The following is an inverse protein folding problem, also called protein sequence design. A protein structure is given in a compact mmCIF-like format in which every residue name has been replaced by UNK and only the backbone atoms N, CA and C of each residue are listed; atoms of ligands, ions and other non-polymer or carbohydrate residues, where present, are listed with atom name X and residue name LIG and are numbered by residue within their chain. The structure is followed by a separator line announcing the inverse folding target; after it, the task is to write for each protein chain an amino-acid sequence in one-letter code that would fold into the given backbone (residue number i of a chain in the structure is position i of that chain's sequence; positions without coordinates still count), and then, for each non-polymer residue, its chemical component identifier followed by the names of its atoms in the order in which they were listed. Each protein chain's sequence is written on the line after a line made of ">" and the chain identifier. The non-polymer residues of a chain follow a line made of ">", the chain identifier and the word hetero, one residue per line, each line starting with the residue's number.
data_IF_688935332158
#
_entry.id   IF_688935332158
#
_cell.length_a   1.000
_cell.length_b   1.000
_cell.length_c   1.000
_cell.angle_alpha   90.00
_cell.angle_beta   90.00
_cell.angle_gamma   90.00
#
_symmetry.space_group_name_H-M   'P 1'
#
loop_
_entity.id
_entity.type
_entity.pdbx_description
1 polymer ?
#
# COMPACT_ATOMS: atom_id res chain seq x y z
N UNK A 1 -30.84 13.90 -24.21
CA UNK A 1 -31.23 14.17 -22.32
C UNK A 1 -29.73 13.58 -21.95
N UNK A 2 -28.97 14.67 -21.29
CA UNK A 2 -28.11 14.34 -20.97
C UNK A 2 -28.40 14.21 -19.70
N UNK A 3 -27.32 13.36 -18.68
CA UNK A 3 -27.46 12.56 -17.62
C UNK A 3 -26.47 12.88 -16.80
N UNK A 4 -26.58 14.19 -15.84
CA UNK A 4 -25.78 14.71 -15.12
C UNK A 4 -24.79 13.88 -13.66
N UNK A 5 -23.83 13.03 -14.39
CA UNK A 5 -23.31 12.07 -13.38
C UNK A 5 -22.19 13.05 -12.38
N UNK A 6 -22.89 13.62 -11.64
CA UNK A 6 -22.40 15.13 -10.81
C UNK A 6 -22.35 14.03 -8.68
N UNK A 7 -22.99 13.24 -8.49
CA UNK A 7 -23.37 13.14 -7.21
C UNK A 7 -22.44 11.52 -6.73
N UNK A 8 -21.26 12.23 -5.64
CA UNK A 8 -20.82 10.85 -4.92
C UNK A 8 -21.86 9.79 -4.51
N UNK A 9 -22.92 9.57 -4.49
CA UNK A 9 -24.06 8.71 -3.48
C UNK A 9 -24.41 8.16 -5.33
N UNK A 10 -24.61 8.88 -6.58
CA UNK A 10 -25.09 7.88 -7.80
C UNK A 10 -23.50 6.90 -7.90
N UNK A 11 -22.12 7.53 -8.12
CA UNK A 11 -21.11 6.63 -8.07
C UNK A 11 -21.25 4.86 -6.89
N UNK A 12 -21.91 5.32 -5.87
CA UNK A 12 -21.60 4.00 -4.74
C UNK A 12 -22.70 3.21 -5.57
N UNK A 13 -23.72 3.61 -5.72
CA UNK A 13 -25.18 2.94 -6.50
C UNK A 13 -24.49 2.38 -7.60
N UNK A 14 -24.34 2.72 -8.87
CA UNK A 14 -23.31 2.27 -9.87
C UNK A 14 -22.45 1.34 -9.78
N UNK A 15 -21.35 1.67 -8.45
CA UNK A 15 -20.64 0.60 -8.43
C UNK A 15 -20.95 -1.12 -7.57
N UNK A 16 -22.16 -0.85 -7.02
CA UNK A 16 -22.91 -2.07 -6.30
C UNK A 16 -23.90 -2.55 -7.25
N UNK A 17 -24.03 -1.88 -8.72
CA UNK A 17 -24.51 -2.98 -9.77
C UNK A 17 -23.68 -3.24 -10.41
N UNK A 18 -22.58 -2.73 -10.52
CA UNK A 18 -21.25 -3.43 -11.41
C UNK A 18 -20.39 -3.95 -11.27
N UNK A 19 -20.16 -4.47 -9.26
CA UNK A 19 -19.54 -5.09 -8.95
C UNK A 19 -20.11 -6.43 -8.01
N UNK A 20 -21.03 -7.41 -9.57
CA UNK A 20 -21.29 -8.21 -8.60
C UNK A 20 -20.16 -9.42 -8.44
N UNK A 21 -19.61 -9.74 -7.28
CA UNK A 21 -18.63 -10.47 -6.19
C UNK A 21 -17.09 -10.11 -6.44
N UNK A 22 -16.68 -9.23 -5.59
CA UNK A 22 -15.12 -9.16 -5.23
C UNK A 22 -14.31 -7.55 -5.51
N UNK A 23 -15.18 -6.55 -4.92
CA UNK A 23 -14.55 -5.38 -4.82
C UNK A 23 -15.05 -4.68 -4.05
N UNK A 24 -13.71 -4.76 -2.95
CA UNK A 24 -13.64 -3.36 -1.87
C UNK A 24 -14.42 -3.18 -1.18
N UNK A 25 -14.84 -4.20 0.28
CA UNK A 25 -14.90 -3.80 1.49
C UNK A 25 -15.26 -5.19 2.46
N UNK A 26 -14.76 -5.84 1.99
CA UNK A 26 -14.41 -7.42 3.28
C UNK A 26 -13.11 -7.42 3.28
N UNK A 27 -12.33 -6.29 3.93
CA UNK A 27 -11.33 -6.81 5.63
C UNK A 27 -12.57 -7.22 6.62
N UNK A 28 -13.06 -8.01 7.37
CA UNK A 28 -13.71 -8.21 8.39
C UNK A 28 -14.77 -9.25 8.39
N UNK A 29 -15.32 -10.18 7.46
CA UNK A 29 -16.72 -10.99 7.07
C UNK A 29 -16.19 -11.90 6.77
N UNK A 30 -14.91 -12.37 6.43
CA UNK A 30 -15.08 -13.79 6.33
C UNK A 30 -14.53 -15.28 7.10
N UNK A 31 -15.45 -14.54 8.05
CA UNK A 31 -14.76 -15.68 9.31
C UNK A 31 -16.55 -16.38 9.82
N UNK A 32 -17.49 -15.96 9.39
CA UNK A 32 -18.74 -16.94 9.21
C UNK A 32 -18.85 -17.87 8.35
N UNK A 33 -18.26 -17.99 7.43
CA UNK A 33 -18.22 -19.18 6.08
C UNK A 33 -17.72 -20.26 6.39
N UNK A 34 -16.48 -19.96 7.59
CA UNK A 34 -15.64 -21.16 8.12
C UNK A 34 -15.95 -21.72 9.21
N UNK A 35 -16.96 -21.06 9.94
CA UNK A 35 -17.78 -21.50 11.24
C UNK A 35 -19.01 -22.51 10.88
N UNK A 36 -19.42 -22.47 9.46
CA UNK A 36 -20.45 -23.38 8.90
C UNK A 36 -20.20 -25.00 9.15
N UNK A 37 -18.74 -25.32 8.94
CA UNK A 37 -18.08 -26.74 8.83
C UNK A 37 -17.95 -27.16 10.35
N UNK A 38 -19.19 -27.68 10.69
CA UNK A 38 -18.69 -28.75 11.71
C UNK A 38 -17.76 -29.51 12.30
N UNK A 39 -16.60 -28.97 11.51
CA UNK A 39 -15.07 -30.30 11.56
C UNK A 39 -14.76 -30.38 13.38
N UNK A 40 -14.21 -31.62 13.46
CA UNK A 40 -13.31 -31.63 14.08
C UNK A 40 -12.07 -31.18 14.32
N UNK A 41 -11.75 -30.17 15.46
CA UNK A 41 -10.70 -28.88 15.33
C UNK A 41 -8.87 -29.14 15.20
N UNK A 42 -8.55 -30.82 15.04
CA UNK A 42 -7.62 -31.18 14.99
C UNK A 42 -7.36 -31.66 13.20
N UNK A 43 -8.65 -31.56 12.44
CA UNK A 43 -8.74 -31.80 10.74
C UNK A 43 -8.68 -30.41 10.19
N UNK A 44 -9.10 -29.63 11.18
CA UNK A 44 -8.81 -28.00 10.63
C UNK A 44 -7.57 -27.01 10.51
N UNK A 45 -6.89 -27.93 11.99
CA UNK A 45 -5.22 -27.40 11.96
C UNK A 45 -4.50 -27.97 10.73
N UNK A 46 -4.74 -29.29 10.40
CA UNK A 46 -3.94 -29.95 9.62
C UNK A 46 -4.04 -29.77 8.02
N UNK A 47 -5.20 -29.38 7.79
CA UNK A 47 -6.09 -28.80 6.63
C UNK A 47 -4.69 -27.36 6.57
N UNK A 48 -5.37 -26.48 7.58
CA UNK A 48 -4.15 -25.00 7.61
C UNK A 48 -2.72 -25.16 7.33
N UNK A 49 -2.23 -26.29 7.93
CA UNK A 49 -0.91 -26.52 8.08
C UNK A 49 -0.60 -26.90 6.37
N UNK A 50 -1.16 -27.76 5.68
CA UNK A 50 -1.07 -27.81 4.76
C UNK A 50 -1.79 -26.85 3.62
N UNK A 51 -2.15 -25.83 3.78
CA UNK A 51 -3.04 -24.94 2.72
C UNK A 51 -2.27 -24.04 2.65
N UNK A 52 -1.24 -23.56 3.79
CA UNK A 52 -0.77 -21.74 3.26
C UNK A 52 0.55 -21.79 4.23
N UNK A 53 0.73 -22.21 5.41
CA UNK A 53 1.48 -21.53 6.24
C UNK A 53 2.73 -22.39 6.40
N UNK A 54 3.38 -23.90 6.16
CA UNK A 54 4.50 -24.63 6.89
C UNK A 54 5.37 -25.23 5.62
N UNK A 55 4.56 -24.64 4.27
CA UNK A 55 6.49 -25.13 3.52
C UNK A 55 7.46 -24.21 3.73
N UNK A 56 8.12 -25.25 4.53
CA UNK A 56 9.48 -24.19 4.33
C UNK A 56 10.39 -23.91 3.28
N UNK A 57 10.23 -22.90 3.05
CA UNK A 57 10.73 -21.86 2.52
C UNK A 57 11.21 -22.83 0.93
N UNK A 58 10.78 -22.93 0.03
CA UNK A 58 11.45 -22.42 -1.00
C UNK A 58 11.50 -21.75 -1.01
N UNK A 59 13.19 -21.01 -1.16
CA UNK A 59 13.70 -19.76 -1.80
C UNK A 59 13.68 -20.06 -3.32
N UNK A 60 12.78 -19.93 -3.64
CA UNK A 60 13.03 -19.71 -5.49
C UNK A 60 14.28 -19.23 -5.61
N UNK A 61 14.58 -19.61 -6.71
CA UNK A 61 16.41 -18.27 -6.73
C UNK A 61 15.31 -16.66 -7.25
N UNK A 62 15.98 -15.99 -6.37
CA UNK A 62 15.78 -14.62 -7.30
C UNK A 62 16.42 -14.58 -8.69
N UNK A 63 15.14 -14.72 -9.68
CA UNK A 63 15.57 -14.33 -10.61
C UNK A 63 16.21 -13.02 -11.40
N UNK A 64 17.31 -13.12 -11.69
CA UNK A 64 18.07 -11.59 -12.41
C UNK A 64 16.99 -10.51 -12.90
N UNK A 65 17.11 -9.57 -12.54
CA UNK A 65 16.08 -8.21 -13.30
C UNK A 65 16.16 -8.91 -14.72
N UNK A 66 15.17 -9.00 -15.15
CA UNK A 66 15.24 -9.14 -17.13
C UNK A 66 14.69 -7.76 -17.38
N UNK A 67 14.46 -6.61 -17.14
CA UNK A 67 13.75 -5.42 -17.53
C UNK A 67 15.00 -4.76 -17.81
N UNK A 68 14.67 -3.81 -18.76
CA UNK A 68 15.12 -2.41 -19.24
C UNK A 68 16.12 -1.72 -18.18
N UNK A 69 17.18 -1.10 -18.01
CA UNK A 69 17.41 -0.31 -17.68
C UNK A 69 16.73 1.36 -17.24
N UNK A 70 16.76 1.49 -16.42
CA UNK A 70 15.67 2.63 -16.08
C UNK A 70 16.54 3.73 -15.40
N UNK A 71 17.31 4.53 -16.14
CA UNK A 71 18.45 5.90 -15.78
C UNK A 71 17.75 6.41 -15.30
N UNK A 72 16.89 7.18 -15.36
CA UNK A 72 15.64 8.28 -14.68
C UNK A 72 15.87 7.62 -13.53
N UNK A 73 15.19 6.43 -13.09
CA UNK A 73 15.37 6.19 -11.37
C UNK A 73 16.55 5.75 -10.80
N UNK A 74 17.54 5.43 -11.46
CA UNK A 74 18.69 5.26 -10.75
C UNK A 74 19.77 6.40 -10.60
N UNK A 75 19.09 7.46 -11.37
CA UNK A 75 19.84 8.53 -11.10
C UNK A 75 19.58 9.22 -9.39
N UNK A 76 20.50 9.88 -8.81
CA UNK A 76 20.61 10.28 -7.48
C UNK A 76 19.09 11.61 -7.31
N UNK A 77 18.50 10.93 -6.29
CA UNK A 77 17.47 12.45 -5.55
C UNK A 77 17.50 13.33 -5.83
N UNK A 78 17.02 14.47 -6.44
CA UNK A 78 17.46 15.79 -6.13
C UNK A 78 17.07 16.35 -5.06
N UNK A 79 17.51 17.65 -4.75
CA UNK A 79 16.80 18.16 -3.51
C UNK A 79 15.56 18.81 -4.09
N UNK A 80 15.27 19.58 -5.52
CA UNK A 80 13.95 20.01 -6.36
C UNK A 80 13.42 18.85 -5.86
N UNK A 81 13.40 17.76 -6.30
CA UNK A 81 12.15 16.65 -6.11
C UNK A 81 12.15 16.36 -5.18
N UNK A 82 12.71 16.48 -3.88
CA UNK A 82 12.09 16.22 -2.44
C UNK A 82 11.12 17.31 -1.76
N UNK A 83 11.84 18.76 -2.27
CA UNK A 83 10.83 19.73 -1.86
C UNK A 83 9.52 19.90 -2.81
N UNK A 84 9.70 19.45 -3.91
CA UNK A 84 8.28 19.37 -4.50
C UNK A 84 7.29 17.96 -4.39
N UNK A 85 7.69 17.08 -3.58
CA UNK A 85 7.25 16.25 -3.13
C UNK A 85 6.97 16.96 -1.66
N UNK A 86 7.45 17.24 -0.81
CA UNK A 86 7.07 17.31 0.50
C UNK A 86 5.72 18.73 0.39
N UNK A 87 6.07 19.91 -0.72
CA UNK A 87 4.87 20.78 -1.30
C UNK A 87 3.51 20.00 -1.77
N UNK A 88 3.65 19.09 -1.85
CA UNK A 88 2.45 17.75 -2.52
C UNK A 88 2.08 16.95 -1.00
N UNK A 89 2.39 17.61 -0.07
CA UNK A 89 1.99 16.72 0.89
C UNK A 89 0.41 17.34 1.53
N UNK A 90 -0.52 16.32 1.79
CA UNK A 90 -1.75 16.72 2.61
C UNK A 90 -1.41 17.02 3.92
N UNK A 91 -1.87 17.83 4.63
CA UNK A 91 -1.32 18.39 6.09
C UNK A 91 -2.56 17.51 6.63
N UNK A 92 -4.02 16.79 6.21
CA UNK A 92 -4.84 16.49 7.43
C UNK A 92 -4.91 15.52 7.21
N UNK A 93 -3.81 14.53 7.45
CA UNK A 93 -3.97 13.17 7.73
C UNK A 93 -2.91 13.09 9.27
N UNK A 94 -3.60 11.73 10.15
CA UNK A 94 -3.02 11.20 11.12
C UNK A 94 -1.81 11.24 11.18
N UNK A 95 -1.48 11.66 12.51
CA UNK A 95 0.23 11.59 12.87
C UNK A 95 0.52 10.11 13.27
N UNK A 96 2.11 10.22 12.31
CA UNK A 96 1.94 8.51 12.13
C UNK A 96 2.46 8.15 13.49
N UNK A 97 2.62 6.62 13.54
CA UNK A 97 3.02 5.91 15.02
C UNK A 97 4.33 6.27 15.43
N UNK A 98 5.00 7.28 14.67
CA UNK A 98 6.64 7.68 15.42
C UNK A 98 6.62 8.69 15.76
N UNK A 99 5.09 9.34 15.80
CA UNK A 99 4.79 10.75 16.76
C UNK A 99 5.33 11.65 15.53
N UNK A 100 5.66 11.32 14.25
CA UNK A 100 6.32 13.02 13.37
C UNK A 100 4.91 13.55 12.70
N UNK A 101 4.71 14.62 12.73
CA UNK A 101 3.75 14.97 12.15
C UNK A 101 4.20 15.66 10.71
N UNK A 102 3.16 15.43 9.78
CA UNK A 102 3.05 15.81 8.63
C UNK A 102 3.25 17.54 8.42
N UNK A 103 3.02 18.40 9.02
CA UNK A 103 3.32 19.61 9.60
C UNK A 103 4.73 19.88 9.93
N UNK A 104 5.29 18.94 10.49
CA UNK A 104 6.54 19.44 10.77
C UNK A 104 7.66 19.30 9.54
N UNK A 105 7.45 18.19 8.43
CA UNK A 105 7.92 17.37 7.27
C UNK A 105 7.86 19.08 6.51
N UNK A 106 6.25 19.91 6.26
CA UNK A 106 6.36 20.83 5.28
C UNK A 106 7.34 22.12 5.97
N UNK A 107 7.71 22.08 7.14
CA UNK A 107 8.20 23.28 7.73
C UNK A 107 9.89 23.11 7.62
N UNK A 108 10.59 22.28 7.24
CA UNK A 108 11.71 21.71 7.10
C UNK A 108 12.82 22.88 6.29
N UNK A 109 14.12 23.15 7.28
CA UNK A 109 14.35 24.54 6.58
C UNK A 109 15.67 24.05 4.98
N UNK A 110 16.06 24.75 4.52
CA UNK A 110 16.59 24.46 3.12
C UNK A 110 17.66 23.40 3.11
N UNK A 111 18.64 23.61 4.80
CA UNK A 111 19.82 22.45 5.11
C UNK A 111 19.59 21.15 5.91
N UNK A 112 17.89 21.20 6.17
CA UNK A 112 16.98 19.41 6.59
C UNK A 112 16.96 18.71 5.55
N UNK A 113 16.44 19.69 4.37
CA UNK A 113 15.84 19.36 3.23
C UNK A 113 17.21 18.74 2.22
N UNK A 114 18.20 19.47 2.61
CA UNK A 114 19.40 18.56 1.71
C UNK A 114 19.65 17.59 2.54
N UNK A 115 19.66 17.39 3.81
CA UNK A 115 20.30 16.55 4.91
C UNK A 115 19.28 15.06 4.72
N UNK A 116 18.12 15.12 4.26
CA UNK A 116 17.56 14.14 4.36
C UNK A 116 17.41 13.94 2.45
N UNK A 117 17.60 14.71 1.51
CA UNK A 117 17.97 14.06 0.24
C UNK A 117 18.87 13.23 0.21
N UNK A 118 20.34 13.95 0.93
CA UNK A 118 21.51 12.57 1.24
C UNK A 118 21.15 11.45 1.90
N UNK A 119 20.43 11.27 2.73
CA UNK A 119 20.27 10.33 3.66
C UNK A 119 19.32 9.51 2.72
N UNK A 120 18.88 9.82 1.87
CA UNK A 120 17.33 9.10 1.56
C UNK A 120 18.06 8.62 -0.28
N UNK A 121 18.91 9.24 -0.46
CA UNK A 121 20.23 8.69 -1.81
C UNK A 121 21.00 7.50 -0.87
N UNK A 122 21.46 7.79 0.06
CA UNK A 122 22.20 6.69 0.87
C UNK A 122 21.72 5.32 0.91
N UNK A 123 19.88 5.40 1.10
CA UNK A 123 19.18 4.11 1.29
C UNK A 123 18.52 3.62 0.38
N UNK A 124 18.91 4.02 -1.19
CA UNK A 124 18.57 3.96 -2.36
C UNK A 124 19.81 3.19 -2.92
N UNK A 125 21.02 3.67 -2.66
CA UNK A 125 22.20 2.97 -3.39
C UNK A 125 22.72 1.59 -2.20
#
# INVERSE_FOLDING_TARGET
>A
MEIEMGTPRTWHTNCSLLYTEEAHHSRNNKLPLLHSQKAVPQTLLEKLQHASILTPNLQEPILPYTGEPNSELDSPISKAEVYAAITKLNTGSTTWPDGINIKVITKLNDSSIAVLTDYMNRLWD
#
